data_IF_784818466314
#
_entry.id   IF_784818466314
#
_cell.length_a   1.000
_cell.length_b   1.000
_cell.length_c   1.000
_cell.angle_alpha   90.00
_cell.angle_beta   90.00
_cell.angle_gamma   90.00
#
_symmetry.space_group_name_H-M   'P 1'
#
loop_
_entity.id
_entity.type
_entity.pdbx_description
1 polymer ?
#
# COMPACT_ATOMS: atom_id res chain seq x y z
N UNK A 1 -26.73 -29.27 13.00
CA UNK A 1 -26.27 -28.15 13.23
C UNK A 1 -25.99 -27.55 11.91
N UNK A 2 -27.19 -26.94 11.13
CA UNK A 2 -26.31 -25.78 10.29
C UNK A 2 -25.10 -24.81 10.25
N UNK A 3 -24.37 -25.47 9.77
CA UNK A 3 -23.21 -24.29 10.11
C UNK A 3 -23.60 -22.96 9.72
N UNK A 4 -22.98 -21.43 10.49
CA UNK A 4 -23.34 -20.55 10.19
C UNK A 4 -21.99 -20.09 9.37
N UNK A 5 -22.53 -19.82 7.95
CA UNK A 5 -21.72 -19.33 6.80
C UNK A 5 -21.70 -17.55 7.74
N UNK A 6 -20.85 -17.31 7.98
CA UNK A 6 -19.94 -15.77 8.73
C UNK A 6 -20.12 -15.01 7.46
N UNK A 7 -21.35 -14.49 7.29
CA UNK A 7 -21.23 -13.20 5.93
C UNK A 7 -19.62 -12.75 6.28
N UNK A 8 -18.53 -12.93 6.00
CA UNK A 8 -17.70 -11.62 5.49
C UNK A 8 -18.22 -10.34 5.08
N UNK A 9 -18.65 -9.32 5.75
CA UNK A 9 -18.87 -8.29 5.28
C UNK A 9 -17.45 -7.20 5.25
N UNK A 10 -17.18 -7.44 3.87
CA UNK A 10 -16.16 -6.82 3.64
C UNK A 10 -16.34 -5.31 3.95
N UNK A 11 -15.82 -4.93 5.30
CA UNK A 11 -15.92 -3.33 5.53
C UNK A 11 -15.10 -2.79 5.03
N UNK A 12 -15.49 -2.72 3.30
CA UNK A 12 -14.41 -1.87 2.76
C UNK A 12 -14.87 -0.11 2.91
N UNK A 13 -13.77 0.72 3.50
CA UNK A 13 -14.08 2.07 3.76
C UNK A 13 -14.02 2.78 2.72
N UNK A 14 -15.46 3.79 2.72
CA UNK A 14 -15.96 3.56 1.20
C UNK A 14 -15.93 3.23 -0.18
N UNK A 15 -16.91 3.38 -0.48
CA UNK A 15 -16.87 2.58 -1.96
C UNK A 15 -15.74 3.18 -3.33
N UNK A 16 -14.97 3.11 -2.91
CA UNK A 16 -13.62 2.87 -4.06
C UNK A 16 -14.11 2.58 -5.31
N UNK A 17 -13.96 3.63 -6.28
CA UNK A 17 -14.49 3.22 -7.33
C UNK A 17 -13.17 2.62 -8.61
N UNK A 18 -13.23 1.59 -8.98
CA UNK A 18 -12.11 1.11 -9.62
C UNK A 18 -12.70 0.87 -10.78
N UNK A 19 -11.57 1.24 -12.09
CA UNK A 19 -11.45 1.21 -13.45
C UNK A 19 -10.91 -0.28 -14.05
N UNK A 20 -10.16 -0.80 -13.74
CA UNK A 20 -10.00 -1.98 -13.94
C UNK A 20 -8.76 -2.73 -13.04
N UNK A 21 -8.93 -3.14 -11.57
CA UNK A 21 -7.95 -3.37 -10.62
C UNK A 21 -7.07 -4.50 -10.85
N UNK A 22 -5.79 -4.47 -11.16
CA UNK A 22 -5.04 -5.60 -11.93
C UNK A 22 -4.16 -6.28 -10.63
N UNK A 23 -3.70 -5.60 -9.67
CA UNK A 23 -2.35 -6.03 -9.00
C UNK A 23 -2.54 -6.23 -7.18
N UNK A 24 -2.69 -6.79 -6.30
CA UNK A 24 -2.65 -6.26 -5.38
C UNK A 24 -1.13 -6.79 -4.18
N UNK A 25 -1.17 -5.70 -3.34
CA UNK A 25 0.45 -5.79 -1.99
C UNK A 25 -0.09 -5.56 -0.78
N UNK A 26 0.18 -6.30 0.23
CA UNK A 26 0.51 -5.60 1.37
C UNK A 26 1.44 -5.00 2.06
N UNK A 27 1.60 -3.83 2.68
CA UNK A 27 2.79 -3.79 3.60
C UNK A 27 2.76 -3.72 5.03
N UNK A 28 4.00 -4.21 5.86
CA UNK A 28 4.14 -4.67 7.07
C UNK A 28 3.27 -4.13 8.13
N UNK A 29 2.81 -3.10 7.63
CA UNK A 29 1.27 -2.46 8.92
C UNK A 29 -0.08 -3.17 8.21
N UNK A 30 -0.02 -3.75 7.33
CA UNK A 30 -1.13 -4.68 6.63
C UNK A 30 -2.24 -3.71 5.83
N UNK A 31 -1.59 -2.35 5.70
CA UNK A 31 -2.15 -1.83 4.47
C UNK A 31 -2.49 -2.44 3.11
N UNK A 32 -3.15 -2.58 2.59
CA UNK A 32 -3.67 -3.25 1.32
C UNK A 32 -3.77 -1.65 -0.13
N UNK A 33 -2.43 -1.72 -0.91
CA UNK A 33 -2.52 -1.53 -1.93
C UNK A 33 -2.68 -1.92 -3.24
N UNK A 34 -3.36 -1.55 -3.90
CA UNK A 34 -4.29 -2.04 -5.78
C UNK A 34 -3.46 -0.98 -6.27
N UNK A 35 -2.96 -1.85 -7.37
CA UNK A 35 -2.90 -1.43 -9.43
C UNK A 35 -4.27 -1.10 -9.64
N UNK A 36 -4.68 -0.01 -10.51
CA UNK A 36 -6.04 0.35 -11.25
C UNK A 36 -5.17 0.59 -12.43
N UNK A 37 -5.47 -0.25 -13.78
CA UNK A 37 -4.44 -0.02 -15.24
C UNK A 37 -5.56 1.27 -15.73
N UNK A 38 -6.48 1.53 -15.68
CA UNK A 38 -7.53 2.10 -16.05
C UNK A 38 -7.35 3.69 -15.34
N UNK A 39 -7.44 3.46 -13.89
CA UNK A 39 -7.11 4.81 -13.74
C UNK A 39 -5.63 5.15 -13.35
N UNK A 40 -4.37 4.28 -14.03
CA UNK A 40 -3.31 4.37 -14.09
C UNK A 40 -2.63 5.09 -12.93
N UNK A 41 -3.43 4.33 -11.52
CA UNK A 41 -2.59 5.07 -10.53
C UNK A 41 -2.62 3.18 -9.60
N UNK A 42 -2.21 3.76 -8.51
CA UNK A 42 -2.06 3.25 -7.26
C UNK A 42 -2.42 3.35 -5.90
N UNK A 43 -3.80 2.79 -5.48
CA UNK A 43 -4.48 3.71 -4.17
C UNK A 43 -3.97 2.41 -2.89
N UNK A 44 -3.35 3.32 -2.07
CA UNK A 44 -3.19 2.75 -0.91
C UNK A 44 -4.88 2.92 0.25
N UNK A 45 -5.09 1.49 0.33
CA UNK A 45 -5.75 1.46 1.92
C UNK A 45 -5.93 1.21 2.74
N UNK A 46 -6.00 2.23 3.81
CA UNK A 46 -5.47 1.91 5.11
C UNK A 46 -6.17 1.24 5.76
N UNK A 47 -5.64 0.06 7.28
CA UNK A 47 -6.80 -0.37 7.91
C UNK A 47 -8.05 0.54 8.43
N UNK A 48 -7.85 1.56 8.33
CA UNK A 48 -8.87 2.29 9.26
C UNK A 48 -8.35 3.74 8.14
N UNK A 49 -9.55 4.47 7.69
CA UNK A 49 -9.25 5.99 7.32
C UNK A 49 -9.98 5.65 6.02
N UNK A 50 -9.65 6.88 5.11
CA UNK A 50 -10.00 6.22 3.65
C UNK A 50 -8.88 6.41 2.25
N UNK A 51 -9.25 5.58 1.38
CA UNK A 51 -8.05 4.92 0.45
C UNK A 51 -7.26 6.72 0.02
N UNK A 52 -6.32 6.05 -0.09
CA UNK A 52 -5.27 7.59 -0.58
C UNK A 52 -4.59 6.99 -1.95
N UNK A 53 -4.29 7.61 -2.68
CA UNK A 53 -3.52 7.68 -4.29
C UNK A 53 -2.39 7.76 -4.17
N UNK A 54 -1.14 6.88 -3.94
CA UNK A 54 0.00 7.19 -3.53
C UNK A 54 0.58 7.07 -4.81
N UNK A 55 0.12 6.55 -6.06
CA UNK A 55 0.74 6.44 -7.26
C UNK A 55 -0.07 7.34 -8.28
N UNK A 56 0.19 8.51 -8.92
CA UNK A 56 -0.78 8.82 -9.85
C UNK A 56 -0.45 9.68 -11.28
N UNK A 57 1.24 9.30 -11.36
CA UNK A 57 2.13 9.63 -12.47
C UNK A 57 3.29 8.34 -12.75
N UNK A 58 2.95 8.86 -14.20
CA UNK A 58 4.56 8.03 -15.07
C UNK A 58 3.93 6.64 -15.04
N UNK A 59 2.76 6.16 -15.23
CA UNK A 59 2.13 4.65 -14.87
C UNK A 59 1.50 4.76 -16.62
N UNK A 60 1.62 4.21 -17.64
CA UNK A 60 0.79 4.01 -18.52
C UNK A 60 -0.16 3.07 -18.83
N UNK A 61 0.22 1.28 -18.70
CA UNK A 61 -0.19 0.35 -18.33
C UNK A 61 0.23 -0.58 -17.07
N UNK A 62 -0.03 0.19 -16.22
CA UNK A 62 0.19 -0.52 -14.61
C UNK A 62 -0.24 -2.21 -14.66
N UNK A 63 0.42 -3.11 -14.52
CA UNK A 63 -0.67 -4.59 -14.29
C UNK A 63 -0.41 -5.58 -13.16
N UNK A 64 1.23 -4.79 -12.59
CA UNK A 64 1.25 -5.70 -11.51
C UNK A 64 2.25 -4.64 -10.12
N UNK A 65 2.09 -5.57 -8.78
CA UNK A 65 2.94 -4.72 -8.00
C UNK A 65 3.59 -5.65 -6.45
N UNK A 66 4.34 -4.62 -6.25
CA UNK A 66 5.00 -5.59 -5.09
C UNK A 66 5.43 -4.34 -4.23
N UNK A 67 5.58 -5.00 -3.01
CA UNK A 67 6.03 -3.92 -2.04
C UNK A 67 7.29 -4.59 -1.07
N UNK A 68 9.04 -3.57 -0.95
CA UNK A 68 8.95 -3.77 -0.17
C UNK A 68 8.93 -3.19 1.21
N UNK A 69 10.18 -3.86 2.21
CA UNK A 69 9.66 -4.12 3.93
C UNK A 69 10.19 -2.16 4.01
N UNK A 70 11.18 -1.60 2.90
CA UNK A 70 11.60 -0.54 3.33
C UNK A 70 10.86 0.71 2.64
N UNK A 71 9.64 0.55 2.33
CA UNK A 71 8.32 1.51 1.63
C UNK A 71 8.75 1.95 0.37
N UNK A 72 9.27 0.96 -0.45
CA UNK A 72 9.46 0.99 -2.01
C UNK A 72 8.15 0.19 -2.80
N UNK A 73 7.49 0.68 -3.69
CA UNK A 73 6.61 0.03 -4.33
C UNK A 73 7.45 -0.24 -5.87
N UNK A 74 7.15 -1.16 -6.54
CA UNK A 74 7.73 -1.90 -7.98
C UNK A 74 6.46 -2.46 -8.48
N UNK A 75 6.37 -1.40 -9.26
CA UNK A 75 5.37 -1.46 -10.23
C UNK A 75 5.36 -1.86 -11.80
N UNK A 76 4.88 -3.10 -12.29
CA UNK A 76 4.99 -3.54 -13.25
C UNK A 76 4.24 -2.74 -14.98
N UNK A 77 4.77 -2.02 -15.42
CA UNK A 77 4.19 -1.36 -16.57
C UNK A 77 4.31 -1.39 -18.22
N UNK A 78 3.27 -2.47 -18.57
CA UNK A 78 3.60 -3.42 -19.66
C UNK A 78 3.15 -2.58 -20.79
N UNK A 79 3.19 -1.12 -20.63
CA UNK A 79 2.83 -0.09 -21.55
C UNK A 79 3.97 0.38 -22.21
N UNK A 80 5.23 0.47 -21.18
CA UNK A 80 6.71 0.71 -20.75
C UNK A 80 7.49 0.17 -21.08
N UNK A 81 7.11 -1.15 -21.02
CA UNK A 81 8.21 -2.47 -20.96
C UNK A 81 9.15 -2.29 -19.79
N UNK A 82 8.47 -1.63 -18.90
CA UNK A 82 9.51 -1.57 -17.36
C UNK A 82 8.79 -1.65 -16.21
N UNK A 83 9.67 -1.96 -15.07
CA UNK A 83 9.60 -1.80 -13.97
C UNK A 83 10.22 -0.41 -13.34
N UNK A 84 8.71 -0.06 -12.71
CA UNK A 84 9.05 1.23 -12.23
C UNK A 84 8.80 1.32 -10.44
N UNK A 85 10.09 2.47 -10.41
CA UNK A 85 10.50 2.01 -8.33
C UNK A 85 9.36 3.46 -7.77
N UNK A 86 8.63 3.33 -7.29
CA UNK A 86 8.13 4.53 -6.37
C UNK A 86 8.36 4.16 -4.93
N UNK A 87 8.49 5.34 -3.89
CA UNK A 87 8.80 5.40 -2.85
C UNK A 87 7.53 6.08 -2.11
N UNK A 88 6.56 5.00 -1.54
CA UNK A 88 5.42 5.39 -0.98
C UNK A 88 5.34 5.81 0.63
N UNK A 89 6.24 4.93 1.20
CA UNK A 89 6.75 5.59 2.24
C UNK A 89 8.30 6.53 2.96
N UNK A 90 8.40 7.48 3.65
CA UNK A 90 9.34 7.93 4.07
C UNK A 90 9.49 7.36 5.52
N UNK A 91 10.39 6.47 5.36
CA UNK A 91 11.17 6.17 6.99
C UNK A 91 11.73 7.43 7.26
N UNK A 92 11.51 8.45 8.27
CA UNK A 92 12.79 9.02 8.69
C UNK A 92 13.56 8.06 9.33
N UNK A 93 14.72 8.34 8.66
CA UNK A 93 16.16 7.82 8.67
C UNK A 93 16.49 8.36 10.15
N UNK A 94 16.36 7.51 11.10
CA UNK A 94 16.33 7.38 12.33
C UNK A 94 15.38 8.88 13.50
N UNK A 95 14.07 7.28 14.05
CA UNK A 95 14.34 7.47 15.27
C UNK A 95 13.58 6.46 16.04
N UNK A 96 15.12 5.54 16.09
CA UNK A 96 15.24 4.77 17.45
C UNK A 96 14.98 4.91 18.16
N UNK A 97 13.72 4.40 19.64
CA UNK A 97 13.82 4.58 20.84
C UNK A 97 15.32 5.36 21.18
N UNK A 98 15.90 6.26 21.84
CA UNK A 98 16.69 6.62 22.85
C UNK A 98 16.27 5.68 24.21
N UNK A 99 16.36 4.83 24.71
CA UNK A 99 16.45 4.73 25.69
C UNK A 99 17.07 5.73 26.72
N UNK A 100 16.22 6.44 27.72
CA UNK A 100 17.27 7.78 28.67
C UNK A 100 18.03 6.88 29.35
N UNK A 101 19.49 6.73 28.99
CA UNK A 101 20.41 6.47 30.09
C UNK A 101 19.71 7.65 30.78
N UNK A 102 19.56 7.36 31.81
CA UNK A 102 19.36 8.19 33.22
C UNK A 102 20.65 8.14 33.44
N UNK A 103 21.51 9.86 33.40
CA UNK A 103 22.54 9.59 33.79
C UNK A 103 22.44 9.66 35.44
N UNK A 104 22.65 8.63 36.28
CA UNK A 104 22.72 8.56 37.35
C UNK A 104 24.52 9.58 37.71
N UNK A 105 23.59 11.48 38.53
CA UNK A 105 24.49 12.01 38.75
C UNK A 105 25.18 10.92 39.92
N UNK A 106 26.99 11.32 40.08
CA UNK A 106 27.26 11.61 41.41
C UNK A 106 27.61 13.37 41.51
#
# INVERSE_FOLDING_TARGET
MPGQTTNISLLLPAQHSFGNPVGICADPEGNIMVVDQQHRNVTLFPLSGSPVCVVSKGLSRPTGIACSPLGQLFVIDSADNSVKVYKYRVRPYYNSTSPRRSVDKP
#
